data_IF_061160027238
#
_entry.id   IF_061160027238
#
_cell.length_a   1.000
_cell.length_b   1.000
_cell.length_c   1.000
_cell.angle_alpha   90.00
_cell.angle_beta   90.00
_cell.angle_gamma   90.00
#
_symmetry.space_group_name_H-M   'P 1'
#
loop_
_entity.id
_entity.type
_entity.pdbx_description
1 polymer ?
#
# COMPACT_ATOMS: atom_id res chain seq x y z
N UNK A 1 -5.84 9.04 -45.00
CA UNK A 1 -6.44 8.95 -43.43
C UNK A 1 -5.65 10.08 -42.48
N UNK A 2 -6.62 10.95 -42.68
CA UNK A 2 -6.41 11.79 -41.46
C UNK A 2 -5.90 11.40 -39.81
N UNK A 3 -4.83 12.01 -39.68
CA UNK A 3 -4.00 11.58 -38.21
C UNK A 3 -4.62 12.26 -37.33
N UNK A 4 -5.50 11.96 -36.98
CA UNK A 4 -5.98 12.91 -34.91
C UNK A 4 -4.98 12.54 -34.48
N UNK A 5 -4.81 13.95 -33.34
CA UNK A 5 -4.04 13.39 -32.28
C UNK A 5 -4.94 13.85 -31.09
N UNK A 6 -4.87 12.69 -30.41
CA UNK A 6 -5.95 13.04 -29.34
C UNK A 6 -4.67 13.25 -28.40
N UNK A 7 -5.02 14.37 -27.31
CA UNK A 7 -4.41 14.75 -26.05
C UNK A 7 -5.22 14.22 -24.69
N UNK A 8 -4.80 13.22 -24.20
CA UNK A 8 -5.44 12.69 -23.06
C UNK A 8 -4.29 13.03 -21.30
N UNK A 9 -5.14 13.99 -20.45
CA UNK A 9 -4.51 14.46 -19.24
C UNK A 9 -3.91 12.91 -18.79
N UNK A 10 -2.97 12.94 -18.03
CA UNK A 10 -2.50 12.22 -17.20
C UNK A 10 -3.19 11.85 -15.80
N UNK A 11 -3.92 12.41 -15.26
CA UNK A 11 -5.07 12.60 -14.42
C UNK A 11 -6.26 11.86 -14.75
N UNK A 12 -6.27 11.46 -15.81
CA UNK A 12 -7.68 10.62 -16.37
C UNK A 12 -7.32 9.63 -15.79
N UNK A 13 -6.38 8.60 -15.97
CA UNK A 13 -6.27 7.39 -15.19
C UNK A 13 -4.51 7.16 -15.03
N UNK A 14 -4.17 7.68 -13.67
CA UNK A 14 -2.63 7.70 -13.15
C UNK A 14 -2.19 6.26 -13.17
N UNK A 15 -2.81 5.06 -13.42
CA UNK A 15 -2.84 3.56 -13.35
C UNK A 15 -2.09 3.40 -14.70
N UNK A 16 -2.71 4.16 -15.94
CA UNK A 16 -2.35 3.82 -17.17
C UNK A 16 -0.87 5.03 -17.66
N UNK A 17 -2.07 6.04 -17.58
CA UNK A 17 -1.01 7.35 -17.73
C UNK A 17 0.03 7.48 -16.63
N UNK A 18 1.32 7.25 -16.56
CA UNK A 18 2.03 7.19 -15.47
C UNK A 18 3.20 8.48 -15.75
N UNK A 19 3.56 8.90 -14.77
CA UNK A 19 4.50 10.56 -15.12
C UNK A 19 5.93 9.73 -15.63
N UNK A 20 6.10 8.51 -15.32
CA UNK A 20 7.59 8.08 -15.79
C UNK A 20 6.99 6.80 -16.75
N UNK A 21 7.71 6.65 -17.97
CA UNK A 21 7.26 5.64 -19.08
C UNK A 21 7.49 4.07 -18.18
N UNK A 22 6.33 3.46 -18.56
CA UNK A 22 6.10 2.00 -18.40
C UNK A 22 7.18 0.90 -18.88
N UNK A 23 7.71 1.00 -20.13
CA UNK A 23 8.87 0.59 -20.40
C UNK A 23 10.14 1.06 -19.50
N UNK A 24 10.47 1.75 -18.96
CA UNK A 24 11.69 2.63 -18.13
C UNK A 24 11.81 1.58 -17.17
N UNK A 25 13.75 1.26 -16.69
CA UNK A 25 13.76 0.75 -15.62
C UNK A 25 13.42 1.31 -14.54
N UNK A 26 13.60 3.05 -14.48
CA UNK A 26 12.87 3.50 -12.86
C UNK A 26 11.41 3.17 -12.55
N UNK A 27 10.77 2.67 -13.81
CA UNK A 27 8.91 2.09 -13.50
C UNK A 27 9.16 0.91 -13.00
N UNK A 28 9.97 -0.13 -13.57
CA UNK A 28 10.13 -1.44 -12.89
C UNK A 28 10.41 -1.44 -11.54
N UNK A 29 11.72 -0.65 -11.31
CA UNK A 29 11.91 -0.29 -9.79
C UNK A 29 10.74 0.76 -8.48
N UNK A 30 10.27 1.25 -9.16
CA UNK A 30 9.08 1.72 -8.24
C UNK A 30 8.17 0.81 -8.71
N UNK A 31 7.60 0.29 -9.12
CA UNK A 31 6.51 -0.61 -9.61
C UNK A 31 6.52 -1.79 -8.51
N UNK A 32 8.25 -2.32 -8.71
CA UNK A 32 8.30 -3.29 -7.51
C UNK A 32 8.17 -3.48 -5.95
N UNK A 33 7.70 -2.03 -5.67
CA UNK A 33 7.80 -1.81 -4.28
C UNK A 33 5.92 -1.70 -4.15
N UNK A 34 5.33 -2.21 -5.27
CA UNK A 34 3.57 -2.52 -4.44
C UNK A 34 3.08 -3.41 -3.96
N UNK A 35 4.21 -4.62 -4.21
CA UNK A 35 3.90 -5.92 -3.56
C UNK A 35 4.23 -5.97 -2.06
N UNK A 36 4.95 -4.53 -1.47
CA UNK A 36 5.15 -4.13 -0.04
C UNK A 36 3.36 -3.73 0.69
N UNK A 37 3.30 -2.60 -0.47
CA UNK A 37 2.05 -2.13 -0.09
C UNK A 37 0.82 -3.48 -0.10
N UNK A 38 0.30 -4.40 -0.84
CA UNK A 38 -0.25 -5.08 -0.96
C UNK A 38 -0.03 -6.08 0.26
N UNK A 39 1.28 -6.33 1.12
CA UNK A 39 0.82 -6.90 1.76
C UNK A 39 0.39 -6.52 3.25
N UNK A 40 0.99 -5.09 3.61
CA UNK A 40 0.52 -4.10 4.30
C UNK A 40 -1.01 -4.19 4.24
N UNK A 41 -2.15 -4.17 3.62
CA UNK A 41 -3.52 -4.01 2.88
C UNK A 41 -4.13 -5.93 2.99
N UNK A 42 -3.06 -6.33 2.96
CA UNK A 42 -3.44 -8.12 3.30
C UNK A 42 -3.48 -8.20 4.97
N UNK A 43 -2.69 -7.50 5.53
CA UNK A 43 -2.05 -7.57 7.08
C UNK A 43 -3.42 -7.06 7.97
N UNK A 44 -3.69 -5.64 7.31
CA UNK A 44 -4.68 -4.95 7.47
C UNK A 44 -5.89 -5.92 7.18
N UNK A 45 -6.50 -6.32 6.30
CA UNK A 45 -7.51 -7.04 6.01
C UNK A 45 -7.77 -8.20 7.20
N UNK A 46 -6.79 -9.11 6.96
CA UNK A 46 -6.88 -10.30 7.64
C UNK A 46 -6.60 -10.62 9.10
N UNK A 47 -5.74 -9.63 9.55
CA UNK A 47 -5.04 -9.69 10.80
C UNK A 47 -5.90 -8.86 11.91
N UNK A 48 -5.96 -7.66 11.27
CA UNK A 48 -6.95 -6.70 12.00
C UNK A 48 -8.49 -6.89 11.55
N UNK A 49 -8.84 -7.87 10.85
CA UNK A 49 -10.06 -8.38 10.47
C UNK A 49 -11.27 -6.94 10.23
N UNK A 50 -10.49 -6.24 9.31
CA UNK A 50 -11.37 -5.04 8.67
C UNK A 50 -12.19 -5.60 7.44
N UNK A 51 -11.84 -6.45 6.77
CA UNK A 51 -12.74 -7.11 6.00
C UNK A 51 -13.87 -7.60 6.47
N UNK A 52 -13.94 -8.00 7.87
CA UNK A 52 -15.45 -8.17 8.49
C UNK A 52 -15.70 -6.69 8.91
N UNK A 53 -16.91 -5.72 8.05
CA UNK A 53 -17.31 -4.63 8.20
C UNK A 53 -17.83 -4.26 9.28
N UNK A 54 -17.68 -4.00 10.67
CA UNK A 54 -18.12 -4.24 12.00
C UNK A 54 -17.93 -2.84 12.12
N UNK A 55 -17.39 -2.00 11.84
CA UNK A 55 -16.91 -0.67 11.91
C UNK A 55 -17.80 0.22 11.05
N UNK A 56 -18.61 0.80 11.81
CA UNK A 56 -19.67 1.86 10.83
C UNK A 56 -19.09 3.34 10.66
N UNK A 57 -19.22 3.78 9.73
CA UNK A 57 -19.12 5.33 9.88
C UNK A 57 -17.23 6.17 9.02
N UNK A 58 -16.95 6.87 8.45
CA UNK A 58 -15.92 7.15 7.85
C UNK A 58 -14.86 7.72 8.63
N UNK A 59 -15.04 8.23 9.70
CA UNK A 59 -14.70 8.79 11.02
C UNK A 59 -13.97 7.34 11.69
N UNK A 60 -15.05 6.57 12.29
CA UNK A 60 -14.49 5.93 13.46
C UNK A 60 -13.48 4.83 12.37
N UNK A 61 -13.95 4.60 11.17
CA UNK A 61 -12.75 3.78 10.03
C UNK A 61 -11.33 4.46 10.45
N UNK A 62 -11.06 5.85 10.12
CA UNK A 62 -9.85 6.53 9.72
C UNK A 62 -9.14 6.24 11.58
N UNK A 63 -9.97 6.70 12.23
CA UNK A 63 -9.36 6.60 13.63
C UNK A 63 -8.61 5.19 14.13
N UNK A 64 -9.79 3.90 14.11
CA UNK A 64 -9.45 2.65 13.79
C UNK A 64 -8.37 2.08 13.10
N UNK A 65 -7.97 2.83 11.39
CA UNK A 65 -7.11 2.42 10.65
C UNK A 65 -5.68 3.40 11.43
N UNK A 66 -5.86 4.52 12.01
CA UNK A 66 -4.44 4.94 12.72
C UNK A 66 -4.03 4.54 13.42
N UNK A 67 -4.61 4.03 14.65
CA UNK A 67 -4.38 3.05 15.44
C UNK A 67 -3.38 1.61 15.29
N UNK A 68 -4.04 1.02 14.12
CA UNK A 68 -3.93 -0.18 13.68
C UNK A 68 -2.08 -0.43 13.07
N UNK A 69 -1.65 1.07 12.23
CA UNK A 69 -0.91 1.26 12.05
C UNK A 69 0.17 1.93 13.26
N UNK A 70 -0.17 2.64 13.88
CA UNK A 70 0.77 2.56 15.22
C UNK A 70 1.01 1.24 15.90
N UNK A 71 0.12 0.37 16.07
CA UNK A 71 0.46 -1.01 16.80
C UNK A 71 1.13 -1.61 15.39
N UNK A 72 1.08 -1.88 14.63
CA UNK A 72 2.09 -2.32 13.66
C UNK A 72 3.35 -2.23 14.15
N UNK A 73 3.48 -0.89 13.95
CA UNK A 73 5.25 0.24 13.63
C UNK A 73 5.62 -0.60 15.63
N UNK A 74 4.57 -0.22 16.80
CA UNK A 74 5.34 -0.85 18.12
C UNK A 74 5.59 -2.47 17.77
N UNK A 75 5.07 -3.14 17.08
CA UNK A 75 5.09 -4.64 17.05
C UNK A 75 6.67 -4.84 16.71
N UNK A 76 6.44 -4.37 15.36
CA UNK A 76 7.83 -3.98 14.52
C UNK A 76 8.94 -3.85 15.59
N UNK A 77 9.05 -2.55 16.29
CA UNK A 77 10.15 -2.21 17.23
C UNK A 77 10.17 -3.46 18.49
N UNK A 78 9.42 -3.45 18.93
CA UNK A 78 9.52 -4.61 20.05
C UNK A 78 10.15 -6.10 19.71
N UNK A 79 9.98 -6.36 18.96
CA UNK A 79 10.89 -7.08 18.35
C UNK A 79 12.23 -7.13 17.87
N UNK A 80 12.78 -6.02 16.76
CA UNK A 80 13.94 -5.65 17.03
C UNK A 80 14.58 -5.69 18.26
N UNK A 81 13.60 -5.10 19.73
CA UNK A 81 14.54 -4.92 20.61
C UNK A 81 14.39 -6.34 21.65
N UNK A 82 13.58 -7.27 21.03
CA UNK A 82 13.73 -8.44 21.57
C UNK A 82 14.98 -9.22 20.43
N UNK A 83 15.07 -8.42 19.92
CA UNK A 83 16.48 -9.84 19.33
C UNK A 83 16.15 -10.07 17.79
N UNK A 84 14.74 -10.49 17.47
CA UNK A 84 14.46 -10.75 16.44
C UNK A 84 14.93 -10.00 15.40
N UNK A 85 15.64 -10.03 14.38
CA UNK A 85 15.78 -9.55 13.27
C UNK A 85 14.98 -10.31 12.05
N UNK A 86 15.29 -11.69 11.90
CA UNK A 86 14.97 -12.57 11.05
C UNK A 86 13.41 -12.11 10.70
N UNK A 87 12.63 -11.92 9.52
CA UNK A 87 11.80 -12.21 9.09
C UNK A 87 10.45 -11.31 9.25
N UNK A 88 10.97 -10.00 9.95
CA UNK A 88 10.38 -8.91 10.65
C UNK A 88 9.17 -8.53 9.66
N UNK A 89 9.51 -8.91 8.65
CA UNK A 89 8.48 -7.97 7.29
C UNK A 89 6.59 -9.32 6.99
N UNK A 90 6.90 -10.12 7.97
CA UNK A 90 6.10 -11.20 8.39
C UNK A 90 4.68 -10.40 9.31
N UNK A 91 5.61 -9.29 10.05
CA UNK A 91 5.31 -8.92 11.24
C UNK A 91 4.63 -7.40 11.25
N UNK A 92 4.92 -6.80 9.55
CA UNK A 92 4.73 -5.56 9.63
C UNK A 92 4.23 -5.14 8.59
N UNK A 93 4.08 -6.20 7.38
CA UNK A 93 3.63 -5.87 6.04
C UNK A 93 3.46 -7.26 5.57
#
# INVERSE_FOLDING_TARGET
MSREIFRIPLKTDPRIFTKVARNSKKWKRLYKKRTSIERVNGCIDRDFQFEKHTIRGLKKMKMFLAVTFIIQLTLAKAKIESGITNGLARYTA
#
